data_IF_101607881481
#
_entry.id   IF_101607881481
#
_cell.length_a   1.000
_cell.length_b   1.000
_cell.length_c   1.000
_cell.angle_alpha   90.00
_cell.angle_beta   90.00
_cell.angle_gamma   90.00
#
_symmetry.space_group_name_H-M   'P 1'
#
loop_
_entity.id
_entity.type
_entity.pdbx_description
1 polymer ?
#
# COMPACT_ATOMS: atom_id res chain seq x y z
N UNK A 1 0.64 19.99 12.47
CA UNK A 1 -1.06 19.67 12.74
C UNK A 1 -0.98 19.04 11.54
N UNK A 2 -1.72 18.01 11.86
CA UNK A 2 -2.34 16.59 11.23
C UNK A 2 -3.62 16.89 10.20
N UNK A 3 -3.41 16.69 9.43
CA UNK A 3 -4.20 16.57 8.03
C UNK A 3 -5.29 15.23 7.56
N UNK A 4 -6.55 15.73 7.75
CA UNK A 4 -7.77 14.86 7.48
C UNK A 4 -8.11 14.31 6.42
N UNK A 5 -8.47 13.36 5.71
CA UNK A 5 -8.83 12.57 4.54
C UNK A 5 -10.84 12.89 4.36
N UNK A 6 -11.00 13.24 3.81
CA UNK A 6 -12.39 13.04 3.56
C UNK A 6 -12.39 11.44 3.06
N UNK A 7 -13.18 10.40 3.56
CA UNK A 7 -13.02 9.27 3.11
C UNK A 7 -14.90 8.85 3.53
N UNK A 8 -15.27 8.26 3.03
CA UNK A 8 -16.61 7.95 3.20
C UNK A 8 -16.76 6.46 3.48
N UNK A 9 -17.28 5.56 4.62
CA UNK A 9 -17.21 4.14 4.95
C UNK A 9 -18.95 4.23 4.79
N UNK A 10 -18.88 2.62 4.36
CA UNK A 10 -20.21 2.33 4.71
C UNK A 10 -20.33 1.98 6.32
N UNK A 11 -21.60 1.52 6.94
CA UNK A 11 -21.69 1.07 8.44
C UNK A 11 -21.32 -0.88 8.36
N UNK A 12 -20.96 -1.48 7.26
CA UNK A 12 -20.39 -2.64 7.36
C UNK A 12 -18.78 -2.51 7.69
N UNK A 13 -18.39 -1.74 6.62
CA UNK A 13 -16.77 -1.07 6.75
C UNK A 13 -16.47 -0.94 8.03
N UNK A 14 -17.64 0.16 8.85
CA UNK A 14 -16.83 0.98 9.79
C UNK A 14 -17.13 -0.24 11.43
N UNK A 15 -18.22 -1.31 10.86
CA UNK A 15 -17.75 -2.57 11.91
C UNK A 15 -17.07 -3.42 11.71
N UNK A 16 -16.65 -3.68 10.55
CA UNK A 16 -15.46 -4.51 10.32
C UNK A 16 -14.53 -3.65 10.22
N UNK A 17 -13.90 -2.72 10.36
CA UNK A 17 -12.62 -2.15 11.17
C UNK A 17 -12.62 -1.61 12.77
N UNK A 18 -13.86 -1.52 13.14
CA UNK A 18 -13.90 -1.96 14.47
C UNK A 18 -13.41 -3.02 14.89
N UNK A 19 -14.06 -3.61 14.62
CA UNK A 19 -13.99 -5.39 15.06
C UNK A 19 -12.46 -5.51 14.56
N UNK A 20 -11.74 -5.50 13.85
CA UNK A 20 -10.52 -5.57 13.84
C UNK A 20 -9.57 -5.01 14.57
N UNK A 21 -10.11 -2.99 14.64
CA UNK A 21 -9.60 -2.74 15.22
C UNK A 21 -9.11 -2.93 17.34
N UNK A 22 -10.16 -3.47 17.56
CA UNK A 22 -10.72 -4.25 19.21
C UNK A 22 -9.84 -5.18 18.89
N UNK A 23 -9.57 -6.68 17.97
CA UNK A 23 -8.73 -7.97 18.17
C UNK A 23 -7.41 -7.33 17.99
N UNK A 24 -6.83 -6.81 17.79
CA UNK A 24 -5.65 -5.54 17.66
C UNK A 24 -5.38 -4.84 19.03
N UNK A 25 -6.32 -4.85 19.65
CA UNK A 25 -6.39 -4.07 21.04
C UNK A 25 -6.33 -2.62 20.88
N UNK A 26 -6.33 -2.47 19.59
CA UNK A 26 -5.65 -0.90 19.08
C UNK A 26 -7.08 0.39 19.12
N UNK A 27 -7.02 1.53 19.02
CA UNK A 27 -7.80 2.66 18.68
C UNK A 27 -8.09 2.31 16.98
N UNK A 28 -8.97 2.60 16.56
CA UNK A 28 -10.02 2.69 15.62
C UNK A 28 -9.07 3.63 14.27
N UNK A 29 -8.40 5.02 14.80
CA UNK A 29 -7.85 5.90 14.06
C UNK A 29 -6.24 5.06 14.13
N UNK A 30 -5.62 4.83 14.93
CA UNK A 30 -4.57 4.19 14.93
C UNK A 30 -4.17 3.12 13.71
N UNK A 31 -5.57 1.62 13.73
CA UNK A 31 -5.35 1.04 12.79
C UNK A 31 -5.72 1.28 11.65
N UNK A 32 -6.81 1.92 11.10
CA UNK A 32 -6.90 2.68 10.26
C UNK A 32 -5.74 3.35 9.45
N UNK A 33 -4.98 4.37 10.14
CA UNK A 33 -3.48 5.11 9.48
C UNK A 33 -2.56 4.24 9.27
N UNK A 34 -2.49 3.22 10.34
CA UNK A 34 -1.10 2.16 9.92
C UNK A 34 -1.70 1.11 8.52
N UNK A 35 -2.76 0.45 8.78
CA UNK A 35 -3.18 -0.07 7.72
C UNK A 35 -3.13 0.46 6.22
N UNK A 36 -3.35 1.69 6.26
CA UNK A 36 -3.54 2.35 5.17
C UNK A 36 -1.51 2.74 4.69
N UNK A 37 -1.09 3.37 5.47
CA UNK A 37 0.21 3.59 5.37
C UNK A 37 1.23 1.99 4.62
N UNK A 38 0.27 0.75 5.32
CA UNK A 38 1.03 -0.36 4.76
C UNK A 38 0.61 -0.30 3.47
N UNK A 39 -0.45 -0.17 3.24
CA UNK A 39 -1.02 -0.50 1.90
C UNK A 39 -0.79 0.55 0.74
N UNK A 40 -0.21 1.62 1.37
CA UNK A 40 0.63 2.79 0.16
C UNK A 40 2.17 2.45 0.18
N UNK A 41 3.00 1.64 1.35
CA UNK A 41 3.93 1.53 1.05
C UNK A 41 4.13 -0.04 0.07
N UNK A 42 3.19 -0.64 0.17
CA UNK A 42 3.31 -2.20 -0.60
C UNK A 42 2.70 -1.41 -2.16
N UNK A 43 1.95 -0.65 -2.61
CA UNK A 43 1.94 -0.38 -3.84
C UNK A 43 2.82 0.15 -4.14
N UNK A 44 3.75 0.87 -3.38
CA UNK A 44 4.97 1.53 -3.93
C UNK A 44 5.81 0.55 -4.31
N UNK A 45 6.16 0.02 -3.15
CA UNK A 45 7.20 -1.15 -3.17
C UNK A 45 6.95 -2.34 -4.70
N UNK A 46 5.65 -2.63 -5.22
CA UNK A 46 5.40 -3.60 -6.09
C UNK A 46 5.62 -2.83 -7.69
N UNK A 47 5.48 -1.11 -7.35
CA UNK A 47 5.88 -0.74 -8.55
C UNK A 47 7.32 -0.28 -9.09
N UNK A 48 8.40 -0.12 -7.80
CA UNK A 48 9.18 -0.19 -7.70
C UNK A 48 10.36 -1.35 -8.48
N UNK A 49 9.43 -2.25 -7.64
CA UNK A 49 9.77 -4.26 -8.04
C UNK A 49 9.56 -4.33 -9.69
N UNK A 50 8.66 -3.60 -10.24
CA UNK A 50 8.15 -3.91 -11.43
C UNK A 50 9.14 -3.10 -12.37
N UNK A 51 9.41 -1.79 -12.40
CA UNK A 51 10.33 -1.17 -13.10
C UNK A 51 11.24 -1.74 -13.00
N UNK A 52 11.75 -1.96 -11.80
CA UNK A 52 13.52 -2.94 -11.78
C UNK A 52 13.22 -3.64 -12.67
N UNK A 53 12.41 -4.81 -12.94
CA UNK A 53 12.01 -6.08 -13.66
C UNK A 53 12.42 -5.40 -15.31
N UNK A 54 11.68 -4.40 -15.45
CA UNK A 54 11.88 -3.83 -17.19
C UNK A 54 12.58 -3.17 -16.86
N UNK A 55 13.52 -2.21 -16.44
CA UNK A 55 14.80 -1.81 -16.41
C UNK A 55 15.70 -3.47 -16.74
N UNK A 56 16.22 -4.41 -15.96
CA UNK A 56 16.77 -5.41 -16.36
C UNK A 56 16.26 -6.06 -17.34
N UNK A 57 15.30 -6.20 -17.52
CA UNK A 57 14.73 -6.95 -19.13
C UNK A 57 15.18 -5.93 -20.59
N UNK A 58 15.19 -4.95 -20.20
CA UNK A 58 15.19 -3.39 -21.33
C UNK A 58 16.93 -3.74 -21.50
N UNK A 59 17.65 -3.77 -20.17
CA UNK A 59 18.98 -3.84 -20.09
C UNK A 59 19.94 -5.38 -20.54
N UNK A 60 18.98 -6.18 -20.23
CA UNK A 60 19.62 -7.85 -20.82
C UNK A 60 19.14 -7.39 -22.28
N UNK A 61 18.19 -7.17 -22.96
CA UNK A 61 18.11 -7.04 -24.17
C UNK A 61 19.03 -5.89 -25.09
N UNK A 62 18.69 -4.96 -24.15
CA UNK A 62 20.19 -4.32 -25.17
C UNK A 62 21.95 -4.59 -25.42
N UNK A 63 21.93 -5.52 -24.44
CA UNK A 63 23.45 -5.88 -24.46
C UNK A 63 23.04 -7.57 -25.12
N UNK A 64 22.27 -7.91 -25.89
CA UNK A 64 22.23 -9.34 -26.66
C UNK A 64 21.93 -8.39 -28.03
N UNK A 65 21.55 -7.50 -28.22
CA UNK A 65 21.54 -6.71 -29.40
C UNK A 65 22.70 -5.62 -30.20
N UNK A 66 23.45 -5.76 -29.18
CA UNK A 66 25.14 -5.13 -29.09
C UNK A 66 25.80 -6.14 -29.66
N UNK A 67 25.23 -7.40 -30.02
CA UNK A 67 26.67 -8.69 -29.81
C UNK A 67 26.01 -8.87 -30.91
#
# INVERSE_FOLDING_TARGET
MGQTLPVEFTADEVEEIQREAAAAGRSVQDFVRETLMVAVTSRGGRRCAALDHVLEASTGLNERLAR
#
